data_IF_189003425703
#
_entry.id   IF_189003425703
#
_cell.length_a   1.000
_cell.length_b   1.000
_cell.length_c   1.000
_cell.angle_alpha   90.00
_cell.angle_beta   90.00
_cell.angle_gamma   90.00
#
_symmetry.space_group_name_H-M   'P 1'
#
loop_
_entity.id
_entity.type
_entity.pdbx_description
1 polymer ?
#
# COMPACT_ATOMS: atom_id res chain seq x y z
N UNK A 1 -24.77 -5.14 9.64
CA UNK A 1 -24.12 -5.05 11.24
C UNK A 1 -22.87 -4.95 10.89
N UNK A 2 -21.85 -5.23 9.77
CA UNK A 2 -20.90 -5.30 9.04
C UNK A 2 -19.85 -4.20 9.04
N UNK A 3 -20.65 -3.20 8.78
CA UNK A 3 -20.12 -1.91 8.44
C UNK A 3 -19.62 -0.84 9.55
N UNK A 4 -19.68 -0.95 10.70
CA UNK A 4 -19.34 -0.08 11.55
C UNK A 4 -18.31 -0.93 12.23
N UNK A 5 -18.07 -1.99 12.20
CA UNK A 5 -16.30 -3.05 12.94
C UNK A 5 -15.55 -2.35 12.23
N UNK A 6 -15.59 -2.66 10.75
CA UNK A 6 -14.43 -2.11 9.76
C UNK A 6 -14.17 -0.69 9.63
N UNK A 7 -15.31 0.17 9.63
CA UNK A 7 -14.71 1.33 10.37
C UNK A 7 -13.94 1.79 10.86
N UNK A 8 -14.12 0.60 12.00
CA UNK A 8 -13.50 1.15 13.47
C UNK A 8 -12.03 0.71 12.85
N UNK A 9 -12.02 -0.47 12.53
CA UNK A 9 -10.37 -1.18 12.26
C UNK A 9 -9.72 -0.20 11.39
N UNK A 10 -10.64 0.62 10.27
CA UNK A 10 -9.95 1.76 9.30
C UNK A 10 -9.62 2.29 10.11
N UNK A 11 -10.20 3.10 10.89
CA UNK A 11 -9.57 4.75 11.92
C UNK A 11 -8.70 4.78 12.78
N UNK A 12 -8.15 2.85 13.10
CA UNK A 12 -7.31 2.46 14.12
C UNK A 12 -6.51 2.42 12.93
N UNK A 13 -6.22 1.96 11.98
CA UNK A 13 -5.27 1.96 10.86
C UNK A 13 -4.62 3.25 10.67
N UNK A 14 -5.54 3.91 10.34
CA UNK A 14 -5.43 5.78 9.99
C UNK A 14 -4.65 6.16 11.24
N UNK A 15 -4.73 6.05 12.61
CA UNK A 15 -3.80 6.26 13.40
C UNK A 15 -2.47 5.71 13.96
N UNK A 16 -2.75 4.22 12.69
CA UNK A 16 -1.17 3.90 13.42
C UNK A 16 -1.05 3.38 14.70
N UNK A 17 -2.38 2.75 15.25
CA UNK A 17 -2.71 2.07 16.45
C UNK A 17 -2.98 0.73 16.32
N UNK A 18 -1.22 0.14 15.85
CA UNK A 18 -0.96 -1.34 16.33
C UNK A 18 -2.07 -2.46 17.42
N UNK A 19 -1.76 -1.56 18.62
CA UNK A 19 -2.35 -2.35 20.00
C UNK A 19 -4.00 -2.32 19.54
N UNK A 20 -4.66 -1.10 19.14
CA UNK A 20 -6.30 -1.22 19.03
C UNK A 20 -6.59 -2.27 17.36
N UNK A 21 -5.23 -1.91 16.63
CA UNK A 21 -6.40 -2.84 15.75
C UNK A 21 -5.78 -4.70 16.38
N UNK A 22 -4.89 -5.28 16.44
CA UNK A 22 -4.50 -6.17 17.23
C UNK A 22 -6.09 -6.73 18.29
N UNK A 23 -6.18 -5.47 19.00
CA UNK A 23 -7.40 -5.98 20.21
C UNK A 23 -8.63 -6.30 19.54
N UNK A 24 -8.51 -5.32 18.29
CA UNK A 24 -10.22 -5.88 17.21
C UNK A 24 -9.65 -6.68 16.46
N UNK A 25 -9.17 -7.18 16.30
CA UNK A 25 -8.51 -8.97 15.29
C UNK A 25 -8.52 -10.27 16.19
N UNK A 26 -8.09 -9.84 17.13
CA UNK A 26 -7.99 -10.99 17.92
C UNK A 26 -9.51 -11.19 19.14
N UNK A 27 -9.75 -9.92 19.61
CA UNK A 27 -10.94 -10.11 20.92
C UNK A 27 -12.10 -9.54 20.16
N UNK A 28 -12.36 -9.31 19.26
CA UNK A 28 -13.56 -8.96 18.61
C UNK A 28 -13.50 -9.30 17.57
N UNK A 29 -12.49 -10.48 16.93
CA UNK A 29 -12.74 -11.09 16.17
C UNK A 29 -13.24 -10.98 14.87
N UNK A 30 -13.05 -9.43 14.51
CA UNK A 30 -13.44 -8.90 13.10
C UNK A 30 -12.70 -9.15 12.23
N UNK A 31 -13.29 -9.42 10.86
CA UNK A 31 -12.79 -10.37 9.80
C UNK A 31 -12.35 -9.37 9.07
N UNK A 32 -10.91 -8.97 8.45
CA UNK A 32 -10.29 -7.98 7.24
C UNK A 32 -11.04 -8.49 5.70
N UNK A 33 -11.85 -7.17 5.56
CA UNK A 33 -12.08 -7.40 4.21
C UNK A 33 -11.81 -7.96 3.22
N UNK A 34 -11.53 -8.53 2.06
CA UNK A 34 -10.53 -8.90 0.87
C UNK A 34 -10.61 -8.38 -0.29
N UNK A 35 -11.91 -7.66 -0.32
CA UNK A 35 -12.10 -6.88 -1.60
C UNK A 35 -11.16 -6.23 -1.91
N UNK A 36 -10.49 -6.04 -3.12
CA UNK A 36 -9.83 -4.40 -2.76
C UNK A 36 -10.68 -3.27 -3.38
N UNK A 37 -10.43 -2.44 -2.17
CA UNK A 37 -11.42 -1.02 -2.21
C UNK A 37 -10.44 -0.27 -1.15
N UNK A 38 -10.56 1.18 -1.77
CA UNK A 38 -10.75 2.42 -0.87
C UNK A 38 -10.52 2.61 0.57
N UNK A 39 -11.58 1.54 1.41
CA UNK A 39 -12.01 1.78 2.43
C UNK A 39 -11.65 0.36 3.32
N UNK A 40 -10.48 -0.48 2.48
CA UNK A 40 -10.29 -2.08 3.06
C UNK A 40 -8.62 -1.50 3.89
N UNK A 41 -9.21 -1.70 5.41
CA UNK A 41 -7.88 -1.61 6.44
C UNK A 41 -6.01 -1.97 5.96
N UNK A 42 -6.41 -3.12 5.65
CA UNK A 42 -4.53 -3.59 4.37
C UNK A 42 -4.69 -2.38 3.76
N UNK A 43 -5.21 -2.04 2.43
CA UNK A 43 -4.69 -0.75 1.30
C UNK A 43 -4.61 0.31 2.27
N UNK A 44 -5.18 0.89 3.35
CA UNK A 44 -4.93 1.87 4.40
C UNK A 44 -3.87 1.78 4.55
N UNK A 45 -3.39 1.04 5.66
CA UNK A 45 -1.84 0.57 6.24
C UNK A 45 -1.24 0.52 5.25
N UNK A 46 -1.37 -0.11 4.19
CA UNK A 46 0.06 -0.07 2.58
C UNK A 46 -0.17 1.92 2.30
N UNK A 47 -0.96 2.39 2.45
CA UNK A 47 -1.32 3.59 1.71
C UNK A 47 -0.61 4.31 2.60
N UNK A 48 -0.66 4.30 4.36
CA UNK A 48 0.28 5.24 5.00
C UNK A 48 1.96 4.45 5.42
N UNK A 49 2.19 3.45 4.92
CA UNK A 49 3.21 2.77 4.97
C UNK A 49 3.31 2.05 6.44
N UNK A 50 2.39 2.13 7.10
CA UNK A 50 2.74 1.27 8.34
C UNK A 50 2.59 -0.41 7.81
N UNK A 51 3.78 -0.90 8.09
CA UNK A 51 4.81 -2.51 7.44
C UNK A 51 4.01 -3.39 8.49
N UNK A 52 4.16 -2.78 10.45
CA UNK A 52 3.61 -3.47 11.26
C UNK A 52 2.30 -3.92 11.08
N UNK A 53 1.27 -2.86 10.78
CA UNK A 53 -0.13 -3.08 10.40
C UNK A 53 -0.20 -4.36 9.17
N UNK A 54 0.18 -4.00 8.16
CA UNK A 54 -0.02 -4.51 6.84
C UNK A 54 0.43 -6.11 7.36
N UNK A 55 1.70 -6.67 8.24
CA UNK A 55 1.76 -7.79 8.58
C UNK A 55 0.39 -8.64 9.35
N UNK A 56 0.11 -7.52 10.72
CA UNK A 56 -0.82 -8.02 11.59
C UNK A 56 -2.22 -8.37 10.26
N UNK A 57 -2.29 -7.62 10.34
CA UNK A 57 -3.81 -7.43 9.13
C UNK A 57 -3.43 -8.76 8.02
N UNK A 58 -2.43 -9.13 7.51
CA UNK A 58 -2.46 -10.16 6.51
C UNK A 58 -2.47 -11.71 7.42
N UNK A 59 -2.00 -11.46 8.35
CA UNK A 59 -1.34 -12.50 9.03
C UNK A 59 -2.70 -13.35 10.06
N UNK A 60 -3.65 -12.18 10.08
CA UNK A 60 -5.09 -12.34 10.49
C UNK A 60 -5.94 -13.19 9.58
N UNK A 61 -5.71 -12.37 7.83
CA UNK A 61 -5.90 -13.69 6.71
C UNK A 61 -5.93 -14.88 6.71
N UNK A 62 -6.95 -15.72 6.65
CA UNK A 62 -6.11 -17.31 6.50
C UNK A 62 -5.20 -17.35 4.73
N UNK A 63 -4.16 -17.69 4.72
CA UNK A 63 -3.41 -17.22 3.54
C UNK A 63 -4.26 -18.16 2.31
N UNK A 64 -4.93 -18.98 2.35
CA UNK A 64 -5.73 -19.57 1.03
C UNK A 64 -6.76 -18.63 0.39
N UNK A 65 -7.42 -17.48 1.48
CA UNK A 65 -8.38 -16.50 1.11
C UNK A 65 -7.81 -15.36 0.52
N UNK A 66 -6.00 -15.01 0.60
CA UNK A 66 -5.88 -13.99 0.14
C UNK A 66 -5.77 -13.92 -1.15
N UNK A 67 -6.12 -12.82 -1.62
CA UNK A 67 -6.43 -12.60 -3.36
C UNK A 67 -5.30 -11.81 -3.14
N UNK A 68 -4.98 -12.27 -5.19
CA UNK A 68 -3.65 -11.17 -5.84
C UNK A 68 -3.76 -10.06 -5.94
N UNK A 69 -5.28 -9.72 -6.26
CA UNK A 69 -5.97 -8.13 -6.40
C UNK A 69 -5.79 -7.52 -5.11
N UNK A 70 -6.00 -7.95 -4.21
CA UNK A 70 -5.43 -6.95 -2.53
C UNK A 70 -3.74 -7.12 -2.51
N UNK A 71 -3.33 -8.15 -3.05
CA UNK A 71 -1.65 -7.79 -3.10
C UNK A 71 -1.54 -6.83 -4.06
N UNK A 72 -1.92 -6.51 -5.17
CA UNK A 72 -1.49 -6.20 -5.98
C UNK A 72 -1.73 -4.64 -6.11
N UNK A 73 -2.97 -4.14 -5.56
CA UNK A 73 -3.76 -2.73 -4.79
C UNK A 73 -2.78 -2.76 -3.75
N UNK A 74 -2.45 -3.32 -3.01
CA UNK A 74 -1.37 -2.95 -1.84
C UNK A 74 -0.04 -2.55 -2.10
N UNK A 75 0.20 -3.28 -3.26
CA UNK A 75 2.03 -3.46 -3.63
C UNK A 75 1.46 -1.67 -4.65
N UNK A 76 1.14 -1.91 -5.34
CA UNK A 76 0.58 -0.64 -6.51
C UNK A 76 0.60 0.94 -5.01
N UNK A 77 -0.07 0.72 -4.08
CA UNK A 77 -0.35 1.81 -3.06
C UNK A 77 0.93 2.43 -2.62
N UNK A 78 1.21 0.84 -2.27
CA UNK A 78 2.69 1.07 -1.51
C UNK A 78 4.04 1.96 -2.26
N UNK A 79 4.04 1.42 -3.38
CA UNK A 79 5.19 1.78 -4.48
C UNK A 79 4.71 3.41 -4.85
N UNK A 80 3.27 4.17 -5.14
CA UNK A 80 2.67 5.26 -5.14
C UNK A 80 3.07 6.14 -4.63
N UNK A 81 3.25 5.33 -3.15
CA UNK A 81 3.89 6.41 -1.91
C UNK A 81 5.29 6.63 -1.68
N UNK A 82 5.70 5.80 -2.21
CA UNK A 82 6.87 5.54 -1.95
C UNK A 82 7.50 4.47 -0.32
N UNK A 83 6.74 4.03 -0.11
CA UNK A 83 6.64 2.83 0.95
C UNK A 83 7.74 2.00 1.02
N UNK A 84 8.85 1.57 0.92
CA UNK A 84 10.07 0.58 0.35
C UNK A 84 9.71 -0.53 1.56
N UNK A 85 9.65 -0.20 2.62
CA UNK A 85 9.30 -0.99 4.03
C UNK A 85 7.62 -2.09 3.55
N UNK A 86 6.96 -1.70 2.98
CA UNK A 86 5.94 -2.48 2.94
C UNK A 86 6.20 -2.88 1.30
N UNK A 87 6.36 -2.51 0.74
CA UNK A 87 6.68 -3.83 -0.88
C UNK A 87 7.95 -4.58 -0.62
N UNK A 88 8.93 -4.70 0.48
CA UNK A 88 9.64 -5.76 0.80
C UNK A 88 8.90 -6.60 1.48
N UNK A 89 8.13 -6.02 2.85
CA UNK A 89 7.21 -6.77 3.15
C UNK A 89 6.25 -7.70 2.26
N UNK A 90 5.69 -7.12 1.53
CA UNK A 90 5.01 -7.85 0.24
C UNK A 90 5.49 -8.82 -0.44
N UNK A 91 6.36 -8.72 -0.84
CA UNK A 91 7.22 -9.50 -2.03
C UNK A 91 8.16 -10.21 -1.44
N UNK A 92 8.51 -10.19 0.00
CA UNK A 92 9.70 -11.31 0.44
C UNK A 92 8.66 -12.17 1.28
N UNK A 93 7.78 -11.58 2.08
CA UNK A 93 7.08 -12.59 2.81
C UNK A 93 5.26 -13.18 2.29
N UNK A 94 5.06 -12.26 1.61
CA UNK A 94 3.73 -12.43 0.74
C UNK A 94 4.00 -13.11 -0.71
N UNK A 95 5.11 -13.25 -0.96
CA UNK A 95 5.28 -13.49 -2.49
C UNK A 95 4.25 -12.81 -3.74
N UNK A 96 4.25 -11.30 -3.35
CA UNK A 96 3.28 -10.58 -4.26
C UNK A 96 4.14 -10.53 -5.35
N UNK A 97 3.68 -10.62 -6.78
CA UNK A 97 3.72 -10.80 -8.20
C UNK A 97 4.35 -9.00 -8.24
N UNK A 98 5.14 -8.75 -8.08
CA UNK A 98 6.22 -7.48 -8.97
C UNK A 98 6.04 -6.93 -9.96
N UNK A 99 5.45 -7.82 -11.16
CA UNK A 99 5.45 -7.86 -12.46
C UNK A 99 3.45 -6.83 -13.08
N UNK A 100 2.42 -7.45 -11.83
CA UNK A 100 1.10 -7.33 -12.25
C UNK A 100 0.79 -5.81 -11.22
N UNK A 101 2.10 -4.97 -11.01
CA UNK A 101 1.60 -3.59 -10.20
C UNK A 101 0.71 -2.96 -11.42
N UNK A 102 0.60 -3.26 -12.67
CA UNK A 102 0.64 -2.30 -13.91
C UNK A 102 -0.75 -2.38 -14.40
N UNK A 103 -1.80 -3.70 -13.73
CA UNK A 103 -3.10 -3.95 -14.40
C UNK A 103 -4.79 -3.46 -13.96
N UNK A 104 -4.28 -2.72 -12.69
CA UNK A 104 -6.07 -2.26 -12.22
C UNK A 104 -6.00 -0.67 -12.09
N UNK A 105 -5.46 -0.26 -13.54
CA UNK A 105 -5.83 1.44 -13.75
C UNK A 105 -6.23 1.79 -15.07
N UNK A 106 -7.83 1.74 -15.31
CA UNK A 106 -8.23 1.81 -16.48
C UNK A 106 -7.80 3.20 -16.78
N UNK A 107 -7.50 3.93 -16.08
CA UNK A 107 -7.35 5.69 -15.71
C UNK A 107 -5.91 6.65 -15.71
N UNK A 108 -4.85 5.56 -15.70
CA UNK A 108 -3.30 5.52 -15.34
C UNK A 108 -2.27 4.24 -15.70
N UNK A 109 -2.93 3.87 -16.36
CA UNK A 109 -2.19 2.37 -17.13
C UNK A 109 -1.02 3.02 -18.00
N UNK A 110 -0.41 4.09 -18.59
CA UNK A 110 0.99 3.73 -19.40
C UNK A 110 1.82 4.43 -18.84
N UNK A 111 2.27 4.95 -17.92
CA UNK A 111 3.89 4.84 -17.82
C UNK A 111 4.34 4.47 -16.37
N UNK A 112 3.65 3.89 -15.13
CA UNK A 112 3.99 3.15 -14.01
C UNK A 112 4.07 1.70 -13.82
N UNK A 113 4.24 1.68 -14.96
CA UNK A 113 4.24 -0.07 -15.07
C UNK A 113 5.83 -0.70 -14.40
N UNK A 114 6.51 -0.25 -13.69
CA UNK A 114 7.77 -0.62 -13.64
C UNK A 114 8.33 -0.67 -11.78
N UNK A 115 8.53 -1.47 -11.45
CA UNK A 115 9.18 -1.05 -10.05
C UNK A 115 10.03 -0.17 -10.02
N UNK A 116 10.82 -0.12 -11.20
CA UNK A 116 12.47 0.93 -11.70
C UNK A 116 11.77 2.14 -11.93
N UNK A 117 10.11 2.83 -11.93
CA UNK A 117 9.74 3.80 -11.78
C UNK A 117 9.35 4.40 -10.06
N UNK A 118 9.12 3.50 -9.06
CA UNK A 118 8.96 3.82 -8.10
C UNK A 118 10.35 4.10 -7.42
N UNK A 119 11.46 2.69 -7.72
CA UNK A 119 12.63 3.41 -7.64
C UNK A 119 13.54 4.65 -8.37
N UNK A 120 12.79 5.16 -9.55
CA UNK A 120 13.45 6.58 -10.06
C UNK A 120 13.25 7.84 -9.08
N UNK A 121 11.61 7.65 -8.84
CA UNK A 121 11.01 8.56 -7.71
C UNK A 121 11.81 8.52 -6.28
N UNK A 122 11.93 7.43 -5.90
CA UNK A 122 12.59 7.62 -4.15
C UNK A 122 14.33 7.96 -4.28
N UNK A 123 14.89 7.68 -5.54
CA UNK A 123 16.18 8.48 -5.91
C UNK A 123 16.04 9.95 -5.99
N UNK A 124 14.96 10.94 -5.63
CA UNK A 124 15.03 12.24 -6.20
C UNK A 124 14.62 13.02 -5.42
N UNK A 125 14.65 12.16 -3.77
CA UNK A 125 13.71 13.45 -2.61
C UNK A 125 15.02 14.00 -1.75
N UNK A 126 16.53 13.43 -2.22
CA UNK A 126 17.43 14.32 -0.92
C UNK A 126 18.53 15.24 -1.64
N UNK A 127 18.24 16.13 -3.01
CA UNK A 127 19.15 16.74 -2.87
C UNK A 127 18.13 18.41 -3.45
N UNK A 128 17.52 18.84 -2.56
CA UNK A 128 17.28 20.04 -2.39
C UNK A 128 18.97 21.09 -2.99
N UNK A 129 19.18 21.55 -3.81
CA UNK A 129 19.73 22.06 -5.04
C UNK A 129 20.17 22.46 -5.73
N UNK A 130 19.90 23.23 -6.71
CA UNK A 130 20.35 24.12 -7.91
C UNK A 130 20.04 23.19 -9.11
N UNK A 131 18.99 23.99 -10.11
CA UNK A 131 18.72 24.89 -11.16
C UNK A 131 17.77 25.98 -10.88
N UNK A 132 18.69 26.89 -10.90
CA UNK A 132 18.10 28.29 -11.47
C UNK A 132 18.89 28.68 -13.01
N UNK A 133 18.36 29.08 -14.02
CA UNK A 133 18.91 29.57 -15.13
C UNK A 133 19.24 28.48 -16.21
N UNK A 134 18.79 28.45 -17.18
CA UNK A 134 18.94 29.49 -18.62
C UNK A 134 17.99 28.71 -19.55
N UNK A 135 16.87 29.78 -19.69
CA UNK A 135 17.48 30.45 -20.91
C UNK A 135 16.67 30.04 -22.19
N UNK A 136 15.15 30.07 -22.89
CA UNK A 136 14.71 30.40 -24.16
C UNK A 136 15.96 30.98 -24.90
N UNK A 137 16.18 29.68 -25.94
CA UNK A 137 16.52 30.38 -27.48
C UNK A 137 15.80 29.47 -28.53
N UNK A 138 15.35 30.53 -29.59
CA UNK A 138 15.00 29.81 -30.69
C UNK A 138 13.70 30.02 -31.00
N UNK A 139 12.85 30.55 -32.07
CA UNK A 139 13.23 31.39 -33.07
C UNK A 139 12.11 32.40 -33.50
#
# INVERSE_FOLDING_TARGET
MCLSQVRLLCLATQHDDLQSVCYLLKEARITVPQEPSNSNPAILAAYYGHAGLVKELLDSIPGPCLRRDLLNWMLATSCQQGHLDVVQLLVHDYNADAKDCAIHSDEFAVITGLPLYAAARAGRGTHRLCASTTQTIGT
#
